data_IF_464973783357
#
_entry.id   IF_464973783357
#
_cell.length_a   1.000
_cell.length_b   1.000
_cell.length_c   1.000
_cell.angle_alpha   90.00
_cell.angle_beta   90.00
_cell.angle_gamma   90.00
#
_symmetry.space_group_name_H-M   'P 1'
#
loop_
_entity.id
_entity.type
_entity.pdbx_description
1 polymer ?
#
# COMPACT_ATOMS: atom_id res chain seq x y z
N UNK A 1 18.69 29.50 1.53
CA UNK A 1 17.54 29.06 1.02
C UNK A 1 17.20 27.77 0.22
N UNK A 2 16.77 27.13 0.68
CA UNK A 2 16.92 25.93 -0.37
C UNK A 2 15.46 25.75 -0.79
N UNK A 3 14.97 25.79 -1.98
CA UNK A 3 13.72 25.81 -2.95
C UNK A 3 13.45 24.03 -2.48
N UNK A 4 12.76 23.75 -1.90
CA UNK A 4 11.27 22.87 -2.32
C UNK A 4 11.96 22.27 -4.09
N UNK A 5 12.66 21.07 -3.84
CA UNK A 5 12.45 20.38 -5.10
C UNK A 5 11.57 19.23 -4.93
N UNK A 6 10.67 18.65 -3.74
CA UNK A 6 10.22 17.70 -3.70
C UNK A 6 8.56 17.92 -4.34
N UNK A 7 8.61 18.83 -4.99
CA UNK A 7 6.82 19.11 -5.27
C UNK A 7 6.39 19.10 -6.81
N UNK A 8 7.83 18.72 -7.88
CA UNK A 8 7.82 18.44 -8.71
C UNK A 8 7.47 17.20 -9.79
N UNK A 9 7.52 16.07 -8.62
CA UNK A 9 7.48 14.19 -9.04
C UNK A 9 5.99 13.99 -9.80
N UNK A 10 4.96 14.70 -9.37
CA UNK A 10 3.35 14.37 -9.87
C UNK A 10 2.71 15.05 -10.95
N UNK A 11 3.50 15.18 -12.23
CA UNK A 11 2.87 15.49 -13.65
C UNK A 11 3.61 14.75 -14.32
N UNK A 12 3.95 13.75 -14.47
CA UNK A 12 4.22 13.17 -15.96
C UNK A 12 3.98 11.63 -15.62
N UNK A 13 2.86 11.59 -16.01
CA UNK A 13 2.14 10.03 -16.01
C UNK A 13 2.26 8.63 -16.24
N UNK A 14 3.24 8.53 -15.30
CA UNK A 14 3.92 7.63 -14.96
C UNK A 14 3.93 7.18 -13.33
N UNK A 15 3.23 6.79 -13.01
CA UNK A 15 3.39 6.36 -11.30
C UNK A 15 4.36 5.62 -10.97
N UNK A 16 5.50 6.36 -10.02
CA UNK A 16 6.64 6.66 -9.78
C UNK A 16 6.51 5.36 -9.50
N UNK A 17 7.64 4.25 -9.86
CA UNK A 17 8.01 3.51 -9.10
C UNK A 17 8.38 3.51 -7.65
N UNK A 18 8.05 2.86 -6.82
CA UNK A 18 7.50 2.17 -5.24
C UNK A 18 9.62 2.84 -5.07
N UNK A 19 9.69 3.07 -4.22
CA UNK A 19 10.62 2.75 -3.18
C UNK A 19 11.08 1.40 -2.69
N UNK A 20 12.09 0.89 -2.61
CA UNK A 20 12.03 -0.17 -1.58
C UNK A 20 12.34 0.13 0.07
N UNK A 21 11.42 -0.98 0.36
CA UNK A 21 10.99 -1.15 2.34
C UNK A 21 12.04 -2.00 2.69
N UNK A 22 12.60 -1.27 3.84
CA UNK A 22 13.25 -2.27 4.60
C UNK A 22 13.02 -3.00 6.00
N UNK A 23 11.23 -2.11 5.94
CA UNK A 23 10.79 -2.65 7.55
C UNK A 23 11.11 -1.59 8.28
N UNK A 24 11.26 -0.20 7.82
CA UNK A 24 11.50 0.73 9.14
C UNK A 24 10.10 1.15 9.04
N UNK A 25 9.25 1.17 10.00
CA UNK A 25 8.01 0.84 10.55
C UNK A 25 7.34 2.71 10.26
N UNK A 26 8.74 3.97 10.68
CA UNK A 26 8.20 4.99 10.48
C UNK A 26 7.80 5.33 8.90
N UNK A 27 8.26 4.43 7.96
CA UNK A 27 8.14 4.56 6.34
C UNK A 27 7.03 4.40 5.89
N UNK A 28 6.44 3.02 6.59
CA UNK A 28 5.35 1.94 5.82
C UNK A 28 4.69 2.43 5.55
N UNK A 29 3.47 3.36 6.34
CA UNK A 29 2.45 4.25 5.48
C UNK A 29 2.39 5.16 4.12
N UNK A 30 4.15 5.86 3.95
CA UNK A 30 4.50 6.33 2.98
C UNK A 30 4.83 5.31 1.81
N UNK A 31 5.31 4.62 2.26
CA UNK A 31 6.03 3.51 0.92
C UNK A 31 4.48 2.39 0.71
N UNK A 32 3.60 2.30 1.87
CA UNK A 32 2.35 1.41 1.33
C UNK A 32 1.29 2.45 0.63
N UNK A 33 1.61 3.59 0.98
CA UNK A 33 0.65 4.40 -0.20
C UNK A 33 1.12 4.59 -1.45
N UNK A 34 2.12 4.78 -1.86
CA UNK A 34 3.11 4.59 -3.24
C UNK A 34 2.76 3.56 -3.88
N UNK A 35 2.90 2.18 -2.85
CA UNK A 35 3.01 0.86 -3.42
C UNK A 35 1.21 0.65 -3.66
N UNK A 36 0.40 1.23 -3.29
CA UNK A 36 -0.83 0.89 -3.27
C UNK A 36 -1.34 1.32 -5.22
N UNK A 37 -1.02 3.15 -4.76
CA UNK A 37 -0.99 3.49 -6.18
C UNK A 37 -0.18 2.91 -7.34
N UNK A 38 0.80 2.52 -7.33
CA UNK A 38 1.28 1.37 -8.53
C UNK A 38 1.05 -0.04 -8.59
N UNK A 39 0.02 -0.13 -7.42
CA UNK A 39 -0.43 -1.63 -7.83
C UNK A 39 -1.68 -1.74 -8.51
N UNK A 40 -2.21 -0.34 -8.45
CA UNK A 40 -3.51 -0.02 -9.13
C UNK A 40 -3.14 -0.13 -10.73
N UNK A 41 -2.00 1.50 -10.94
CA UNK A 41 -1.61 1.36 -12.38
C UNK A 41 -0.94 -0.11 -13.31
N UNK A 42 -0.73 -1.13 -12.35
CA UNK A 42 -0.45 -2.46 -13.05
C UNK A 42 -1.74 -3.49 -13.30
N UNK A 43 -3.15 -3.20 -12.73
CA UNK A 43 -4.29 -3.95 -12.99
C UNK A 43 -4.34 -4.76 -14.12
N UNK A 44 -3.57 -3.65 -14.87
CA UNK A 44 -4.25 -4.75 -16.59
C UNK A 44 -2.83 -5.17 -17.03
N UNK A 45 -2.10 -5.34 -16.75
CA UNK A 45 -0.76 -5.58 -16.76
C UNK A 45 -0.53 -7.11 -16.25
N UNK A 46 -0.72 -7.04 -14.76
CA UNK A 46 -1.10 -8.18 -14.02
C UNK A 46 -2.49 -8.36 -13.35
N UNK A 47 -3.14 -9.51 -14.37
CA UNK A 47 -4.44 -9.75 -13.52
C UNK A 47 -4.70 -10.70 -12.68
N UNK A 48 -3.83 -11.48 -12.39
CA UNK A 48 -3.87 -12.40 -11.14
C UNK A 48 -3.27 -11.46 -9.96
N UNK A 49 -4.38 -11.90 -8.45
CA UNK A 49 -4.13 -11.17 -7.27
C UNK A 49 -2.43 -11.78 -6.89
N UNK A 50 -2.31 -13.31 -7.10
CA UNK A 50 -0.99 -13.72 -6.59
C UNK A 50 0.23 -12.71 -7.47
N UNK A 51 0.25 -13.02 -8.85
CA UNK A 51 1.06 -12.08 -9.63
C UNK A 51 1.05 -10.46 -8.72
N UNK A 52 0.67 -9.95 -8.43
CA UNK A 52 0.47 -8.35 -7.85
C UNK A 52 0.98 -8.55 -6.04
N UNK A 53 0.54 -9.85 -5.51
CA UNK A 53 1.18 -9.47 -4.28
C UNK A 53 2.94 -10.07 -4.19
N UNK A 54 3.31 -11.49 -5.52
CA UNK A 54 4.82 -11.67 -5.44
C UNK A 54 5.14 -9.95 -5.92
N UNK A 55 4.79 -9.20 -6.63
CA UNK A 55 5.16 -7.86 -7.18
C UNK A 55 5.91 -6.94 -5.87
N UNK A 56 4.71 -6.74 -5.00
CA UNK A 56 4.53 -6.12 -4.15
C UNK A 56 5.68 -6.85 -3.23
N UNK A 57 5.92 -7.91 -2.76
CA UNK A 57 6.28 -8.27 -1.99
C UNK A 57 8.28 -8.03 -2.49
N UNK A 58 8.23 -7.93 -4.20
CA UNK A 58 9.93 -7.67 -4.53
C UNK A 58 10.36 -6.47 -4.40
N UNK A 59 9.49 -5.69 -3.58
CA UNK A 59 10.14 -4.56 -3.08
C UNK A 59 10.46 -4.33 -1.75
N UNK A 60 10.35 -5.45 -0.84
CA UNK A 60 10.49 -5.76 0.26
C UNK A 60 12.16 -6.08 0.65
N UNK A 61 13.14 -5.48 0.63
CA UNK A 61 14.53 -5.75 0.54
C UNK A 61 14.83 -5.10 1.60
N UNK A 62 16.21 -6.12 2.53
CA UNK A 62 17.29 -5.64 3.62
C UNK A 62 15.98 -5.81 4.80
N UNK A 63 16.96 -5.43 5.97
CA UNK A 63 16.35 -5.29 7.16
C UNK A 63 14.95 -7.09 7.38
N UNK A 64 14.27 -6.02 8.28
CA UNK A 64 12.94 -7.11 8.88
C UNK A 64 12.15 -7.12 7.99
N UNK A 65 12.05 -6.17 6.50
CA UNK A 65 11.02 -6.73 5.29
C UNK A 65 11.87 -8.04 4.38
N UNK A 66 12.98 -7.79 4.31
CA UNK A 66 13.87 -9.17 3.89
C UNK A 66 13.86 -10.42 4.09
N UNK A 67 13.63 -10.20 5.83
CA UNK A 67 13.36 -11.77 6.64
C UNK A 67 11.63 -12.08 6.37
N UNK A 68 11.19 -11.31 6.51
CA UNK A 68 9.70 -11.52 6.07
C UNK A 68 9.42 -12.03 4.78
N UNK A 69 10.00 -11.73 3.71
CA UNK A 69 9.75 -12.16 2.48
C UNK A 69 10.44 -13.28 2.79
N UNK A 70 11.84 -13.38 2.82
CA UNK A 70 12.38 -15.11 3.12
C UNK A 70 11.42 -16.08 3.95
N UNK A 71 10.57 -15.73 5.13
CA UNK A 71 9.81 -16.38 6.09
C UNK A 71 8.61 -17.24 4.29
N UNK A 72 8.35 -15.76 4.22
CA UNK A 72 7.20 -16.13 3.22
C UNK A 72 7.16 -17.24 1.60
N UNK A 73 8.51 -16.99 1.29
CA UNK A 73 9.06 -17.52 -0.03
C UNK A 73 8.95 -19.12 1.02
N UNK A 74 9.94 -19.03 1.87
CA UNK A 74 9.62 -20.67 2.80
C UNK A 74 8.65 -21.09 3.02
N UNK A 75 7.66 -20.15 2.94
CA UNK A 75 6.03 -21.17 3.25
C UNK A 75 5.66 -21.30 2.06
N UNK A 76 5.83 -20.67 1.13
CA UNK A 76 5.78 -20.83 -0.31
C UNK A 76 6.13 -22.10 -1.22
N UNK A 77 7.11 -22.04 -0.91
CA UNK A 77 7.93 -23.76 -1.38
C UNK A 77 7.51 -24.72 -0.41
N UNK A 78 7.33 -24.82 0.89
CA UNK A 78 6.47 -25.72 1.46
C UNK A 78 5.04 -26.52 0.96
N UNK A 79 4.18 -25.10 0.96
CA UNK A 79 3.10 -25.31 0.43
C UNK A 79 2.54 -24.21 -0.12
N UNK A 80 2.04 -24.11 -1.68
CA UNK A 80 1.81 -22.76 -2.21
C UNK A 80 0.40 -22.55 -1.66
N UNK A 81 -0.22 -23.16 -1.72
CA UNK A 81 -1.72 -22.28 -1.19
C UNK A 81 -1.59 -22.02 0.78
N UNK A 82 -0.49 -22.58 1.29
CA UNK A 82 -0.69 -21.87 2.54
C UNK A 82 -0.08 -20.59 2.75
N UNK A 83 0.26 -19.81 1.88
CA UNK A 83 0.59 -18.52 1.62
C UNK A 83 -0.45 -17.17 1.12
N UNK A 84 -0.40 -16.25 2.09
CA UNK A 84 -1.16 -14.67 1.04
C UNK A 84 -1.52 -14.80 -0.46
N UNK A 85 -2.27 -15.20 -1.27
CA UNK A 85 -2.81 -15.12 -2.18
C UNK A 85 -3.58 -13.91 -2.58
N UNK A 86 -4.07 -12.72 -1.94
CA UNK A 86 -4.55 -11.59 -2.46
C UNK A 86 -3.71 -10.33 -1.61
N UNK A 87 -3.84 -9.66 -2.52
CA UNK A 87 -2.96 -7.99 -1.74
C UNK A 87 -3.92 -7.42 -0.85
N UNK A 88 -5.17 -7.61 -0.39
CA UNK A 88 -6.22 -7.45 0.58
C UNK A 88 -5.73 -8.32 1.87
N UNK A 89 -5.45 -9.22 1.87
CA UNK A 89 -4.72 -10.28 2.61
C UNK A 89 -3.45 -9.81 2.95
N UNK A 90 -2.27 -9.52 2.19
CA UNK A 90 -1.32 -9.03 2.12
C UNK A 90 -1.12 -8.06 3.32
N UNK A 91 -2.36 -6.58 2.25
CA UNK A 91 -2.02 -5.55 3.42
C UNK A 91 -2.14 -5.29 4.67
N UNK A 92 -2.84 -6.49 5.32
CA UNK A 92 -4.07 -6.91 6.92
C UNK A 92 -2.11 -7.22 7.37
N UNK A 93 -1.89 -7.96 6.30
CA UNK A 93 -0.81 -8.74 7.41
C UNK A 93 0.62 -8.14 7.74
N UNK A 94 1.00 -7.03 6.77
CA UNK A 94 1.69 -6.06 6.65
C UNK A 94 1.38 -4.73 7.82
N UNK A 95 0.39 -4.53 7.97
CA UNK A 95 -0.09 -3.62 8.59
C UNK A 95 0.01 -4.37 10.45
N UNK A 96 0.01 -5.29 10.41
CA UNK A 96 -0.04 -6.07 11.87
C UNK A 96 1.63 -6.19 11.98
N UNK A 97 2.55 -6.36 11.28
CA UNK A 97 3.79 -6.51 11.35
C UNK A 97 4.51 -5.01 11.16
N UNK A 98 4.31 -4.29 10.44
CA UNK A 98 5.09 -2.97 10.39
C UNK A 98 4.16 -1.90 10.59
N UNK A 99 2.87 -1.32 11.31
CA UNK A 99 2.47 -0.14 11.41
C UNK A 99 2.55 -0.03 12.98
N UNK A 100 2.72 0.73 13.46
CA UNK A 100 2.80 1.50 14.51
C UNK A 100 1.53 1.67 15.49
N UNK A 101 0.94 1.40 16.91
CA UNK A 101 -0.17 1.38 17.24
C UNK A 101 -0.55 3.18 17.13
N UNK A 102 0.00 4.28 17.21
CA UNK A 102 -0.04 5.44 17.51
C UNK A 102 -0.14 5.97 15.64
N UNK A 103 0.56 5.58 14.71
CA UNK A 103 0.21 5.40 13.04
C UNK A 103 -1.23 4.63 12.89
N UNK A 104 -1.68 3.85 13.35
CA UNK A 104 -2.80 2.72 12.96
C UNK A 104 -4.15 4.13 13.38
N UNK A 105 -4.01 4.47 14.55
CA UNK A 105 -5.09 5.26 15.01
C UNK A 105 -5.27 6.43 14.06
N UNK A 106 -4.23 7.10 13.31
CA UNK A 106 -4.19 8.65 12.84
C UNK A 106 -4.55 8.19 11.59
N UNK A 107 -4.19 6.70 11.42
CA UNK A 107 -4.71 6.84 9.64
C UNK A 107 -5.78 6.03 9.38
N UNK A 108 -6.47 5.45 10.56
CA UNK A 108 -7.34 4.92 10.46
C UNK A 108 -8.82 6.86 10.76
N UNK A 109 -8.14 7.30 11.36
CA UNK A 109 -8.99 8.53 11.30
C UNK A 109 -8.78 9.40 10.04
N UNK A 110 -7.61 8.99 9.50
CA UNK A 110 -7.98 10.02 8.19
C UNK A 110 -8.48 9.17 7.15
N UNK A 111 -8.46 8.06 7.06
CA UNK A 111 -9.71 6.86 6.20
C UNK A 111 -11.04 7.40 6.39
N UNK A 112 -11.22 7.49 8.11
CA UNK A 112 -12.97 7.53 8.53
C UNK A 112 -13.56 9.19 7.94
N UNK A 113 -12.47 10.03 7.90
CA UNK A 113 -12.98 11.29 7.46
C UNK A 113 -12.59 11.40 6.13
N UNK A 114 -12.11 10.90 5.18
CA UNK A 114 -12.16 10.81 3.68
C UNK A 114 -13.30 9.89 3.53
N UNK A 115 -13.82 8.84 4.04
CA UNK A 115 -15.31 8.42 3.73
C UNK A 115 -16.00 9.41 4.02
N UNK A 116 -16.28 9.99 5.52
CA UNK A 116 -17.48 10.34 6.02
C UNK A 116 -17.44 11.90 5.19
N UNK A 117 -16.37 12.52 4.57
CA UNK A 117 -16.58 13.42 3.57
C UNK A 117 -17.11 13.27 2.49
N UNK A 118 -17.03 11.74 1.72
CA UNK A 118 -17.11 11.49 0.80
C UNK A 118 -18.91 11.08 0.46
N UNK A 119 -19.39 10.40 1.90
CA UNK A 119 -20.72 10.66 2.18
C UNK A 119 -21.58 11.44 2.08
N UNK A 120 -20.90 12.98 3.25
CA UNK A 120 -21.63 14.25 2.77
C UNK A 120 -21.75 14.41 1.62
N UNK A 121 -20.83 14.68 0.46
CA UNK A 121 -20.55 15.25 -0.77
C UNK A 121 -21.69 14.18 -1.49
N UNK A 122 -21.89 13.01 -1.68
CA UNK A 122 -23.03 12.18 -2.08
C UNK A 122 -24.29 12.61 -1.66
N UNK A 123 -24.80 12.83 -0.76
CA UNK A 123 -26.00 12.85 -0.17
C UNK A 123 -26.45 14.18 -0.23
N UNK A 124 -25.36 15.10 -0.54
CA UNK A 124 -25.72 16.48 -1.19
C UNK A 124 -26.12 16.62 -2.66
N UNK A 125 -25.22 15.95 -3.18
CA UNK A 125 -25.74 15.63 -4.58
C UNK A 125 -27.36 15.74 -4.98
N UNK A 126 -27.89 14.26 -4.54
CA UNK A 126 -28.92 14.00 -4.22
C UNK A 126 -30.58 15.02 -4.17
N UNK A 127 -29.94 16.10 -3.41
CA UNK A 127 -30.97 16.76 -3.20
C UNK A 127 -31.07 17.91 -4.30
N UNK A 128 -29.92 17.99 -5.11
CA UNK A 128 -29.98 19.30 -6.63
C UNK A 128 -30.76 18.81 -7.51
N UNK A 129 -31.76 17.81 -7.26
CA UNK A 129 -32.00 16.85 -8.94
C UNK A 129 -33.57 17.04 -8.77
N UNK A 130 -34.57 17.29 -7.68
CA UNK A 130 -35.53 17.45 -7.86
C UNK A 130 -36.41 18.86 -7.87
#
# INVERSE_FOLDING_TARGET
MAENQDSAALLNGSAMKPDAFDGTKSKYIAWKTQMKLYVVTQRKRLPEQFDRVLMILSYMKGGHAGEYVATFMKKYDADENSVIQTTKTLWEDLDRHFLIDEQAEAYDRLQAMQMGALRTFMTSRHISRS
#
